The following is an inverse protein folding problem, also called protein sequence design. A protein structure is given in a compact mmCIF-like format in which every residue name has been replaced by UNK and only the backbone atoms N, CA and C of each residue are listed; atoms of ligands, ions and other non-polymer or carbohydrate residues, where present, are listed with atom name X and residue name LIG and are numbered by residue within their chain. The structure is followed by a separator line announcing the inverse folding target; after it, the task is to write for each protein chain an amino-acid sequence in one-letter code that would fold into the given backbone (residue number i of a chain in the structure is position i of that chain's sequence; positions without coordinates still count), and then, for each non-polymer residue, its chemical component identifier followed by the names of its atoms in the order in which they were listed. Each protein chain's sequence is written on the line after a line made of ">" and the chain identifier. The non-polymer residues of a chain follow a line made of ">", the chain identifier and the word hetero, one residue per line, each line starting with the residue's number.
data_IF_217569206293
#
_entry.id   IF_217569206293
#
_cell.length_a   1.000
_cell.length_b   1.000
_cell.length_c   1.000
_cell.angle_alpha   90.00
_cell.angle_beta   90.00
_cell.angle_gamma   90.00
#
_symmetry.space_group_name_H-M   'P 1'
#
loop_
_entity.id
_entity.type
_entity.pdbx_description
1 polymer ?
#
# COMPACT_ATOMS: atom_id res chain seq x y z
N UNK A 1 4.77 32.39 20.98
CA UNK A 1 3.92 31.71 21.73
C UNK A 1 3.63 33.44 22.01
N UNK A 2 2.29 34.45 21.41
CA UNK A 2 1.81 35.61 21.23
C UNK A 2 0.91 34.98 22.91
N UNK A 3 0.51 36.42 23.09
CA UNK A 3 -0.13 36.83 24.45
C UNK A 3 -1.29 36.12 24.22
N UNK A 4 -1.75 35.92 22.95
CA UNK A 4 -3.12 35.91 22.78
C UNK A 4 -3.83 34.10 22.00
N UNK A 5 -2.88 33.08 22.39
CA UNK A 5 -2.71 32.06 22.17
C UNK A 5 -3.72 31.01 22.98
N UNK A 6 -5.15 31.35 22.91
CA UNK A 6 -6.24 30.23 23.82
C UNK A 6 -6.13 28.57 23.05
N UNK A 7 -5.84 27.88 24.10
CA UNK A 7 -6.18 26.44 23.93
C UNK A 7 -7.26 25.51 24.33
N UNK A 8 -8.42 25.50 23.41
CA UNK A 8 -9.27 24.86 23.44
C UNK A 8 -9.58 23.27 24.71
N UNK A 9 -8.80 22.69 24.24
CA UNK A 9 -8.30 21.33 25.72
C UNK A 9 -7.06 21.41 26.00
N UNK A 10 -7.13 20.43 26.95
CA UNK A 10 -5.69 20.37 27.75
C UNK A 10 -4.42 19.63 26.82
N UNK A 11 -3.36 20.51 26.62
CA UNK A 11 -2.01 20.87 25.34
C UNK A 11 -1.27 20.69 26.11
N UNK A 12 0.14 19.87 26.04
CA UNK A 12 1.07 20.22 26.63
C UNK A 12 1.90 20.60 25.38
N UNK A 13 2.64 21.75 25.50
CA UNK A 13 3.47 22.37 25.08
C UNK A 13 4.89 22.05 25.29
N UNK A 14 5.60 22.53 24.08
CA UNK A 14 7.19 21.99 24.53
C UNK A 14 7.88 23.31 23.95
N UNK A 15 8.37 23.93 25.00
CA UNK A 15 9.48 25.02 24.69
C UNK A 15 10.52 24.46 23.91
N UNK A 16 11.11 24.99 22.36
CA UNK A 16 12.15 24.93 22.14
C UNK A 16 12.62 26.09 22.23
N UNK A 17 14.40 25.78 22.63
CA UNK A 17 15.43 26.93 23.06
C UNK A 17 16.30 26.80 22.51
N UNK A 18 16.70 27.93 21.66
CA UNK A 18 17.98 28.24 20.93
C UNK A 18 18.66 28.88 21.69
N UNK A 19 20.05 28.28 21.59
CA UNK A 19 21.05 29.20 22.12
C UNK A 19 21.41 30.39 21.53
N UNK A 20 21.63 31.90 21.86
CA UNK A 20 21.75 32.78 21.16
C UNK A 20 23.18 33.29 22.08
N UNK A 21 24.41 32.30 22.67
CA UNK A 21 25.51 32.79 23.76
C UNK A 21 26.22 33.20 22.62
N UNK A 22 27.10 34.16 22.63
CA UNK A 22 28.06 34.63 21.66
C UNK A 22 29.33 33.59 22.25
N UNK A 23 30.42 33.06 21.52
CA UNK A 23 31.55 32.81 21.51
C UNK A 23 31.70 31.14 22.28
N UNK A 24 32.02 30.75 20.93
CA UNK A 24 32.61 28.57 21.43
C UNK A 24 32.22 27.61 20.99
N UNK A 25 32.16 26.98 20.35
CA UNK A 25 31.61 25.59 20.04
C UNK A 25 29.84 25.53 20.21
N UNK A 26 29.48 25.57 18.92
CA UNK A 26 27.99 25.52 19.62
C UNK A 26 27.37 24.00 19.81
N UNK A 27 26.97 23.38 20.83
CA UNK A 27 26.62 22.22 20.68
C UNK A 27 25.02 21.98 20.49
N UNK A 28 25.45 21.21 19.19
CA UNK A 28 24.24 20.58 18.90
C UNK A 28 24.24 19.59 19.50
N UNK A 29 22.48 19.26 20.05
CA UNK A 29 22.19 18.02 21.07
C UNK A 29 21.85 16.80 19.61
N UNK A 30 22.43 15.64 19.95
CA UNK A 30 22.32 14.75 18.70
C UNK A 30 21.04 14.46 18.15
N UNK A 31 20.08 14.96 17.67
CA UNK A 31 19.35 14.49 16.70
C UNK A 31 18.48 12.85 16.99
N UNK A 32 17.67 12.55 17.29
CA UNK A 32 17.36 11.06 16.86
C UNK A 32 16.29 11.63 16.32
N UNK A 33 16.78 10.28 15.00
CA UNK A 33 16.18 10.02 14.14
C UNK A 33 15.26 8.52 13.95
N UNK A 34 14.44 8.40 13.40
CA UNK A 34 12.99 7.54 13.28
C UNK A 34 12.91 6.84 11.86
N UNK A 35 12.92 5.63 11.88
CA UNK A 35 11.98 5.12 10.44
C UNK A 35 10.50 4.65 10.27
N UNK A 36 9.87 5.25 9.81
CA UNK A 36 8.34 4.90 9.03
C UNK A 36 8.59 3.80 7.93
N UNK A 37 8.00 2.12 8.15
CA UNK A 37 7.86 1.47 7.60
C UNK A 37 6.34 1.63 6.62
N UNK A 38 6.40 0.58 5.58
CA UNK A 38 5.31 0.74 5.11
C UNK A 38 4.86 -0.60 4.62
N UNK A 39 3.54 -1.32 5.17
CA UNK A 39 3.72 -2.48 4.81
C UNK A 39 2.29 -2.64 4.11
N UNK A 40 2.47 -3.23 2.59
CA UNK A 40 1.40 -2.51 1.71
C UNK A 40 0.57 -3.71 1.81
N UNK A 41 0.76 -4.65 2.21
CA UNK A 41 0.23 -6.14 2.02
C UNK A 41 -0.41 -6.87 0.61
N UNK A 42 0.44 -6.95 -0.08
CA UNK A 42 0.67 -7.42 -1.34
C UNK A 42 0.38 -6.21 -2.52
N UNK A 43 0.43 -4.84 -1.92
CA UNK A 43 0.68 -3.84 -2.95
C UNK A 43 2.35 -4.09 -3.86
N UNK A 44 2.07 -2.63 -3.99
CA UNK A 44 3.28 -2.32 -4.31
C UNK A 44 4.74 -1.87 -3.25
N UNK A 45 5.45 -1.89 -3.54
CA UNK A 45 6.57 -1.04 -2.68
C UNK A 45 6.27 -0.13 -1.98
N UNK A 46 6.94 0.70 -1.26
CA UNK A 46 6.80 1.81 -1.05
C UNK A 46 8.00 2.03 0.09
N UNK A 47 9.49 2.72 0.05
CA UNK A 47 10.58 2.94 0.53
C UNK A 47 10.21 3.12 1.71
N UNK A 48 11.01 2.74 3.08
CA UNK A 48 10.91 2.93 4.23
C UNK A 48 11.37 5.30 4.30
N UNK A 49 10.83 5.61 5.25
CA UNK A 49 11.07 7.00 5.63
C UNK A 49 11.85 7.22 6.53
N UNK A 50 13.16 7.70 6.72
CA UNK A 50 13.95 8.18 7.70
C UNK A 50 13.84 9.73 8.51
N UNK A 51 13.12 9.71 9.43
CA UNK A 51 13.30 11.22 9.87
C UNK A 51 13.13 11.73 11.45
N UNK A 52 13.90 12.49 11.60
CA UNK A 52 13.84 13.36 13.01
C UNK A 52 13.16 13.05 13.54
N UNK A 53 13.18 13.19 15.21
CA UNK A 53 12.57 12.34 16.08
C UNK A 53 11.12 14.24 15.90
N UNK A 54 10.02 13.26 15.51
CA UNK A 54 8.78 14.60 16.20
C UNK A 54 8.67 15.31 14.65
N UNK A 55 9.09 14.82 13.52
CA UNK A 55 8.86 14.86 12.07
C UNK A 55 6.97 14.27 11.63
N UNK A 56 6.38 15.39 11.28
CA UNK A 56 5.28 15.16 10.54
C UNK A 56 5.83 14.40 9.29
N UNK A 57 5.11 13.27 9.05
CA UNK A 57 4.47 12.27 7.35
C UNK A 57 3.58 12.05 7.81
N UNK A 58 3.48 13.07 6.20
CA UNK A 58 1.70 13.17 5.24
C UNK A 58 1.91 11.87 4.48
N UNK A 59 0.86 11.06 5.05
CA UNK A 59 1.03 9.55 4.52
C UNK A 59 0.02 9.53 2.74
N UNK A 60 -0.52 10.86 2.54
CA UNK A 60 -1.33 11.32 1.72
C UNK A 60 -0.34 11.17 0.07
N UNK A 61 0.82 10.93 0.41
CA UNK A 61 1.52 10.88 -0.77
C UNK A 61 1.94 9.64 -0.95
N UNK A 62 1.66 8.58 -0.28
CA UNK A 62 2.71 7.53 -0.43
C UNK A 62 1.29 6.22 -1.22
N UNK A 63 0.84 6.41 -2.01
CA UNK A 63 -0.18 5.56 -2.33
C UNK A 63 0.47 4.50 -3.41
N UNK A 64 0.39 2.90 -2.98
CA UNK A 64 0.59 1.66 -3.23
C UNK A 64 -0.53 1.68 -4.46
N UNK A 65 -0.40 0.58 -4.82
CA UNK A 65 -0.68 0.24 -6.38
C UNK A 65 -1.22 -1.29 -6.30
N UNK A 66 -2.16 -2.02 -6.10
CA UNK A 66 -2.68 -3.31 -6.17
C UNK A 66 -3.35 -3.68 -7.11
N UNK A 67 -2.94 -4.82 -7.93
CA UNK A 67 -4.23 -5.02 -9.12
C UNK A 67 -5.31 -5.94 -8.57
N UNK A 68 -6.30 -5.16 -9.36
CA UNK A 68 -7.62 -5.37 -8.47
C UNK A 68 -8.46 -5.28 -7.53
N UNK A 69 -7.29 -4.49 -6.83
CA UNK A 69 -7.86 -3.59 -5.23
C UNK A 69 -7.39 -2.04 -5.56
N UNK A 70 -8.58 -1.48 -4.68
CA UNK A 70 -8.25 -0.08 -4.58
C UNK A 70 -8.08 0.18 -3.58
N UNK A 71 -6.74 1.23 -3.01
CA UNK A 71 -6.43 1.51 -1.82
C UNK A 71 -7.25 2.30 -0.88
N UNK A 72 -7.10 2.14 -0.01
CA UNK A 72 -8.59 2.72 1.26
C UNK A 72 -7.77 3.54 1.82
N UNK A 73 -6.45 3.79 2.23
CA UNK A 73 -5.75 4.22 3.21
C UNK A 73 -4.81 3.76 3.88
N UNK A 74 -4.27 4.09 4.77
CA UNK A 74 -3.23 3.83 5.46
C UNK A 74 -3.35 3.67 7.24
N UNK A 75 -3.21 2.67 7.74
CA UNK A 75 -3.57 2.28 8.91
C UNK A 75 -2.30 2.32 9.98
N UNK A 76 -2.54 2.58 11.31
CA UNK A 76 -1.40 2.38 12.66
C UNK A 76 -1.43 0.73 13.17
N UNK A 77 -2.17 0.11 12.58
CA UNK A 77 -2.06 -1.52 12.92
C UNK A 77 -3.15 -2.44 11.87
N UNK A 78 -2.46 -3.28 12.33
CA UNK A 78 -2.49 -4.59 11.35
C UNK A 78 -4.28 -5.04 11.17
N UNK A 79 -4.92 -4.69 12.36
CA UNK A 79 -6.51 -4.70 12.40
C UNK A 79 -7.64 -3.71 11.61
N UNK A 80 -6.52 -2.64 10.87
CA UNK A 80 -7.25 -1.85 9.74
C UNK A 80 -8.18 -0.73 10.84
N UNK A 81 -8.10 -0.66 12.02
CA UNK A 81 -9.22 -0.21 12.70
C UNK A 81 -9.04 1.35 12.90
N UNK A 82 -7.56 2.11 12.71
CA UNK A 82 -7.25 3.42 12.84
C UNK A 82 -6.43 3.81 11.70
N UNK A 83 -7.67 4.51 10.78
CA UNK A 83 -6.72 5.09 9.56
C UNK A 83 -6.14 6.51 9.99
N UNK A 84 -5.57 6.89 8.98
CA UNK A 84 -4.48 7.82 9.03
C UNK A 84 -4.15 8.86 8.18
N UNK A 85 -4.01 9.81 7.82
CA UNK A 85 -3.51 10.76 6.51
C UNK A 85 -2.26 10.92 7.02
N UNK A 86 -1.71 11.14 7.80
CA UNK A 86 -0.32 11.26 8.21
C UNK A 86 -0.14 11.13 10.24
N UNK A 87 1.62 10.55 10.24
CA UNK A 87 1.97 10.89 10.94
C UNK A 87 3.03 11.52 11.98
N UNK A 88 3.12 11.75 13.27
CA UNK A 88 4.51 12.30 14.07
C UNK A 88 5.35 10.94 14.17
N UNK A 89 6.45 11.02 13.76
CA UNK A 89 7.66 10.22 13.96
C UNK A 89 8.45 10.20 15.44
N UNK A 90 7.91 9.70 16.44
CA UNK A 90 8.01 9.91 17.89
C UNK A 90 9.06 8.46 18.13
N UNK A 91 8.84 7.61 16.96
CA UNK A 91 9.44 6.21 17.61
C UNK A 91 9.42 5.88 16.30
N UNK A 92 10.36 4.17 16.04
CA UNK A 92 10.44 3.68 14.87
C UNK A 92 8.46 2.71 15.06
N UNK A 93 8.07 3.17 13.79
CA UNK A 93 6.88 3.20 13.49
C UNK A 93 6.71 1.93 12.28
N UNK A 94 5.30 1.08 11.89
CA UNK A 94 5.03 0.48 10.52
C UNK A 94 3.54 1.30 10.43
N UNK A 95 2.97 1.49 9.24
CA UNK A 95 1.79 1.79 9.04
C UNK A 95 1.36 1.18 7.84
N UNK A 96 0.01 0.39 7.79
CA UNK A 96 -0.68 -0.85 7.07
C UNK A 96 -1.57 0.01 6.06
N UNK A 97 -1.35 -0.82 4.74
CA UNK A 97 -1.94 -0.17 3.98
C UNK A 97 -3.43 -1.00 3.85
N UNK A 98 -4.40 -0.52 3.61
CA UNK A 98 -6.14 -0.97 3.76
C UNK A 98 -6.25 -1.29 2.52
N UNK A 99 -6.84 -2.59 1.81
CA UNK A 99 -7.66 -2.64 0.52
C UNK A 99 -8.73 -2.87 0.38
N UNK A 100 -9.17 -2.50 -0.53
CA UNK A 100 -11.08 -3.22 -0.62
C UNK A 100 -10.72 -3.77 -1.99
N UNK A 101 -10.72 -5.37 -2.30
CA UNK A 101 -11.26 -5.74 -3.65
C UNK A 101 -12.24 -4.95 -4.43
N UNK A 102 -11.97 -4.94 -5.57
CA UNK A 102 -13.07 -4.49 -6.59
C UNK A 102 -13.68 -5.05 -6.81
N UNK A 103 -14.85 -4.90 -6.79
CA UNK A 103 -16.16 -5.96 -7.27
C UNK A 103 -16.38 -6.22 -8.68
N UNK A 104 -15.49 -5.60 -9.02
CA UNK A 104 -15.18 -5.75 -10.85
C UNK A 104 -13.44 -5.21 -11.13
N UNK A 105 -12.61 -6.78 -11.12
CA UNK A 105 -11.14 -5.98 -11.35
C UNK A 105 -10.42 -5.85 -12.26
N UNK A 106 -11.61 -5.67 -13.67
CA UNK A 106 -11.54 -5.86 -15.05
C UNK A 106 -11.74 -4.52 -15.42
N UNK A 107 -11.17 -3.14 -15.16
CA UNK A 107 -10.89 -1.94 -16.17
C UNK A 107 -10.17 -1.83 -17.11
N UNK A 108 -9.58 -3.43 -17.57
CA UNK A 108 -9.05 -3.63 -18.61
C UNK A 108 -10.26 -4.09 -19.75
N UNK A 109 -10.12 -3.31 -20.62
CA UNK A 109 -10.92 -4.24 -22.26
C UNK A 109 -10.76 -5.38 -22.26
N UNK A 110 -11.59 -6.34 -22.08
CA UNK A 110 -11.89 -7.47 -22.51
C UNK A 110 -11.49 -8.00 -24.06
N UNK A 111 -10.51 -8.92 -23.75
CA UNK A 111 -10.06 -9.02 -25.06
C UNK A 111 -10.61 -10.36 -25.61
N UNK A 112 -11.44 -11.47 -24.80
CA UNK A 112 -12.07 -12.03 -25.13
C UNK A 112 -13.54 -12.47 -25.91
N UNK A 113 -13.39 -12.77 -26.96
CA UNK A 113 -14.80 -12.63 -27.88
C UNK A 113 -16.20 -13.58 -27.55
N UNK A 114 -15.38 -14.45 -26.59
CA UNK A 114 -16.26 -15.95 -25.92
C UNK A 114 -16.72 -15.24 -24.40
N UNK A 115 -16.10 -14.45 -24.02
CA UNK A 115 -16.32 -14.17 -22.30
C UNK A 115 -17.52 -12.58 -22.58
N UNK A 116 -18.92 -12.59 -22.02
CA UNK A 116 -19.71 -11.80 -22.07
C UNK A 116 -19.89 -10.98 -20.78
N UNK A 117 -19.78 -9.51 -20.57
CA UNK A 117 -20.00 -9.08 -19.13
C UNK A 117 -21.36 -9.60 -18.76
N UNK A 118 -22.32 -10.42 -19.20
CA UNK A 118 -23.47 -10.97 -18.50
C UNK A 118 -22.91 -12.01 -18.10
N UNK A 119 -22.07 -12.97 -18.41
CA UNK A 119 -21.70 -13.92 -18.24
C UNK A 119 -21.37 -14.47 -16.63
N UNK A 120 -22.22 -15.16 -15.60
CA UNK A 120 -21.52 -15.22 -14.40
C UNK A 120 -20.22 -15.37 -13.95
N UNK A 121 -19.24 -16.09 -14.79
CA UNK A 121 -18.07 -16.53 -14.08
C UNK A 121 -17.49 -14.65 -14.89
N UNK A 122 -17.68 -14.13 -15.52
CA UNK A 122 -17.13 -12.89 -16.26
C UNK A 122 -15.82 -12.47 -15.04
N UNK A 123 -16.51 -12.07 -14.18
CA UNK A 123 -15.36 -11.04 -13.23
C UNK A 123 -14.12 -12.15 -12.28
N UNK A 124 -14.92 -13.62 -12.37
CA UNK A 124 -13.30 -14.41 -12.06
C UNK A 124 -12.88 -14.89 -13.53
N UNK A 125 -12.87 -14.72 -14.67
CA UNK A 125 -12.01 -14.87 -15.69
C UNK A 125 -11.24 -13.72 -15.97
N UNK A 126 -11.68 -12.75 -16.13
CA UNK A 126 -10.93 -11.18 -15.54
C UNK A 126 -10.18 -10.77 -14.46
N UNK A 127 -10.47 -11.47 -13.52
CA UNK A 127 -9.28 -11.34 -12.57
C UNK A 127 -8.51 -12.39 -12.58
N UNK A 128 -8.53 -13.75 -13.27
CA UNK A 128 -7.60 -14.36 -13.31
C UNK A 128 -6.43 -14.16 -14.81
N UNK A 129 -6.92 -13.42 -15.84
CA UNK A 129 -6.49 -13.28 -17.01
C UNK A 129 -5.63 -11.71 -16.40
N UNK A 130 -5.86 -10.70 -15.79
CA UNK A 130 -5.35 -9.69 -15.36
C UNK A 130 -4.31 -9.68 -14.46
N UNK A 131 -4.09 -10.71 -13.49
CA UNK A 131 -3.49 -11.17 -12.62
C UNK A 131 -2.24 -12.47 -13.25
N UNK A 132 -2.38 -12.52 -14.47
CA UNK A 132 -1.89 -13.20 -15.47
C UNK A 132 -1.47 -14.81 -14.92
N UNK A 133 -2.87 -15.13 -14.51
CA UNK A 133 -2.66 -16.15 -13.96
C UNK A 133 -3.18 -17.39 -14.74
N UNK A 134 -4.47 -17.01 -15.96
CA UNK A 134 -4.46 -17.97 -16.79
C UNK A 134 -4.94 -16.59 -17.88
N UNK A 135 -4.07 -16.56 -19.30
CA UNK A 135 -3.74 -16.05 -20.07
C UNK A 135 -5.14 -16.42 -21.50
N UNK A 136 -5.76 -17.20 -21.42
CA UNK A 136 -6.68 -17.66 -22.31
C UNK A 136 -5.93 -18.67 -23.48
N UNK A 137 -6.65 -19.45 -24.35
CA UNK A 137 -6.21 -20.68 -24.67
C UNK A 137 -5.97 -19.48 -26.69
N UNK A 138 -5.99 -18.41 -26.60
CA UNK A 138 -6.11 -17.82 -27.88
C UNK A 138 -5.59 -16.38 -27.42
N UNK A 139 -5.39 -15.20 -28.42
CA UNK A 139 -5.02 -13.56 -27.78
C UNK A 139 -6.63 -12.96 -27.86
N UNK A 140 -7.87 -13.95 -28.30
CA UNK A 140 -9.14 -13.54 -28.52
C UNK A 140 -10.24 -14.70 -27.39
N UNK A 141 -9.85 -15.82 -27.59
CA UNK A 141 -10.16 -16.76 -26.91
C UNK A 141 -9.90 -17.19 -25.05
N UNK A 142 -10.97 -17.14 -24.56
CA UNK A 142 -10.60 -17.55 -22.82
C UNK A 142 -11.03 -19.24 -22.95
N UNK A 143 -12.15 -19.70 -23.77
CA UNK A 143 -12.76 -20.60 -23.64
C UNK A 143 -12.98 -21.35 -22.31
N UNK A 144 -14.15 -20.30 -22.01
CA UNK A 144 -14.50 -20.80 -20.49
C UNK A 144 -15.14 -22.35 -20.14
N UNK A 145 -15.70 -22.75 -20.92
CA UNK A 145 -16.13 -24.21 -21.18
C UNK A 145 -15.51 -25.42 -22.26
N UNK A 146 -14.21 -24.87 -21.71
CA UNK A 146 -13.12 -25.75 -22.18
C UNK A 146 -12.62 -26.44 -21.19
N UNK A 147 -12.18 -27.99 -21.38
CA UNK A 147 -11.07 -28.68 -20.07
C UNK A 147 -10.33 -28.22 -19.88
N UNK A 148 -9.77 -28.31 -18.63
CA UNK A 148 -8.33 -27.67 -18.12
C UNK A 148 -7.41 -29.30 -18.52
N UNK A 149 -6.36 -28.84 -18.77
CA UNK A 149 -5.67 -30.29 -18.63
C UNK A 149 -4.86 -29.99 -16.94
N UNK A 150 -4.23 -31.34 -17.00
CA UNK A 150 -3.26 -30.81 -15.49
C UNK A 150 -1.98 -30.35 -15.79
N UNK A 151 -1.41 -29.92 -16.87
CA UNK A 151 -0.37 -28.64 -17.28
C UNK A 151 -0.51 -28.12 -16.65
N UNK A 152 -2.00 -27.36 -17.42
CA UNK A 152 -2.37 -25.82 -17.43
C UNK A 152 -2.63 -26.08 -15.68
N UNK A 153 -3.12 -26.62 -15.12
CA UNK A 153 -3.31 -26.31 -13.22
C UNK A 153 -2.00 -26.10 -13.20
N UNK A 154 -1.16 -27.36 -13.02
CA UNK A 154 0.62 -27.47 -12.61
C UNK A 154 0.61 -25.45 -12.92
N UNK A 155 0.78 -25.08 -13.98
CA UNK A 155 0.79 -23.70 -14.49
C UNK A 155 -0.21 -22.76 -13.91
N UNK A 156 -1.27 -22.61 -13.60
CA UNK A 156 -1.55 -21.60 -13.07
C UNK A 156 -1.08 -21.86 -11.49
N UNK A 157 -0.80 -23.30 -10.36
CA UNK A 157 -0.87 -22.92 -9.42
C UNK A 157 1.50 -22.25 -9.30
N UNK A 158 1.83 -22.50 -10.23
CA UNK A 158 3.14 -21.86 -10.32
C UNK A 158 3.28 -20.41 -10.38
N UNK A 159 2.34 -20.22 -11.16
CA UNK A 159 1.73 -18.28 -11.27
C UNK A 159 1.27 -18.03 -10.11
N UNK A 160 0.90 -18.55 -9.47
CA UNK A 160 -0.04 -18.04 -8.01
C UNK A 160 1.16 -18.11 -6.86
N UNK A 161 2.06 -19.12 -6.93
CA UNK A 161 3.65 -18.64 -6.49
C UNK A 161 4.58 -17.86 -6.65
N UNK A 162 4.52 -17.07 -7.55
CA UNK A 162 5.42 -15.76 -8.40
C UNK A 162 5.91 -16.07 -9.33
N UNK A 163 5.64 -17.21 -9.58
CA UNK A 163 6.63 -17.99 -10.81
C UNK A 163 7.92 -18.28 -10.70
N UNK A 164 8.57 -19.01 -8.82
CA UNK A 164 9.46 -19.04 -8.65
C UNK A 164 10.65 -19.97 -9.70
N UNK A 165 11.68 -19.21 -9.43
CA UNK A 165 13.12 -19.91 -10.69
C UNK A 165 13.04 -21.25 -10.35
N UNK A 166 12.87 -22.47 -11.54
CA UNK A 166 13.17 -24.05 -11.38
C UNK A 166 14.70 -24.44 -10.12
N UNK A 167 14.21 -24.76 -9.65
CA UNK A 167 15.52 -25.56 -8.49
C UNK A 167 16.40 -26.49 -9.68
#
# INVERSE_FOLDING_TARGET
>A
ITTDTVFSADTTVYAHWTYTGGGGGGYNPPVTYYTLLFETGGGSDIPSVREAYNTYIDLTKYVPTWRGHTFIGWYTERSLMNKVSGVYLTKDMTVYAGWRVDENPGTGANPFTDVSEKDWFYGDVMFVYENGLMLGTSKTLFSPHGTATRGMMATILLRMEGSPAPK
#
